data_IF_624250056511
#
_entry.id   IF_624250056511
#
_cell.length_a   1.000
_cell.length_b   1.000
_cell.length_c   1.000
_cell.angle_alpha   90.00
_cell.angle_beta   90.00
_cell.angle_gamma   90.00
#
_symmetry.space_group_name_H-M   'P 1'
#
loop_
_entity.id
_entity.type
_entity.pdbx_description
1 polymer ?
#
# COMPACT_ATOMS: atom_id res chain seq x y z
N UNK A 1 -1.45 -1.24 -25.82
CA UNK A 1 -0.99 -2.68 -25.57
C UNK A 1 0.37 -2.49 -25.05
N UNK A 2 0.88 -3.68 -23.84
CA UNK A 2 1.98 -2.98 -23.18
C UNK A 2 3.07 -4.09 -24.01
N UNK A 3 4.05 -3.36 -24.33
CA UNK A 3 5.90 -3.97 -24.17
C UNK A 3 5.73 -4.69 -22.94
N UNK A 4 6.80 -5.86 -22.89
CA UNK A 4 7.79 -6.42 -22.03
C UNK A 4 8.90 -5.20 -21.38
N UNK A 5 9.00 -4.56 -21.98
CA UNK A 5 9.63 -3.29 -21.49
C UNK A 5 9.25 -1.93 -20.55
N UNK A 6 7.77 -2.52 -20.74
CA UNK A 6 6.65 -1.85 -19.73
C UNK A 6 6.39 -2.43 -18.61
N UNK A 7 6.80 -3.57 -18.56
CA UNK A 7 6.52 -4.63 -17.05
C UNK A 7 7.15 -3.83 -15.81
N UNK A 8 6.15 -3.35 -14.84
CA UNK A 8 7.10 -2.83 -13.63
C UNK A 8 5.89 -3.08 -12.60
N UNK A 9 6.23 -2.53 -11.82
CA UNK A 9 5.07 -2.96 -10.27
C UNK A 9 3.85 -2.13 -10.52
N UNK A 10 3.01 -2.66 -10.01
CA UNK A 10 1.82 -1.68 -10.23
C UNK A 10 1.07 -1.17 -11.54
N UNK A 11 1.91 -1.67 -12.70
CA UNK A 11 1.29 -1.59 -13.93
C UNK A 11 -0.26 -2.70 -14.01
N UNK A 12 -1.35 -2.21 -14.62
CA UNK A 12 -2.67 -3.11 -14.55
C UNK A 12 -2.64 -3.49 -15.92
N UNK A 13 -2.80 -4.73 -15.95
CA UNK A 13 -3.15 -5.57 -17.08
C UNK A 13 -4.47 -6.45 -17.13
N UNK A 14 -5.02 -6.17 -18.46
CA UNK A 14 -6.18 -7.34 -18.59
C UNK A 14 -5.94 -8.91 -18.97
N UNK A 15 -6.20 -9.64 -18.32
CA UNK A 15 -5.76 -11.11 -18.85
C UNK A 15 -7.23 -11.81 -18.78
N UNK A 16 -7.83 -12.63 -19.80
CA UNK A 16 -8.66 -13.54 -19.66
C UNK A 16 -10.33 -12.61 -18.86
N UNK A 17 -10.19 -11.18 -19.54
CA UNK A 17 -11.28 -10.22 -18.99
C UNK A 17 -11.17 -9.93 -17.72
N UNK A 18 -9.83 -10.31 -16.83
CA UNK A 18 -10.21 -9.72 -15.52
C UNK A 18 -8.56 -9.15 -15.38
N UNK A 19 -8.77 -7.89 -14.79
CA UNK A 19 -7.51 -6.82 -14.39
C UNK A 19 -6.84 -7.78 -13.41
N UNK A 20 -5.49 -7.38 -13.71
CA UNK A 20 -4.48 -7.58 -12.79
C UNK A 20 -3.53 -7.08 -12.30
N UNK A 21 -2.96 -6.70 -11.63
CA UNK A 21 -1.84 -5.55 -10.90
C UNK A 21 -0.39 -6.51 -10.84
N UNK A 22 0.90 -5.99 -11.57
CA UNK A 22 1.88 -6.65 -11.32
C UNK A 22 2.50 -6.53 -10.18
N UNK A 23 2.63 -7.31 -9.24
CA UNK A 23 3.29 -7.02 -8.11
C UNK A 23 4.97 -7.39 -7.80
N UNK A 24 5.29 -8.51 -8.68
CA UNK A 24 6.73 -8.81 -8.97
C UNK A 24 7.26 -9.30 -10.26
N UNK A 25 8.27 -8.57 -10.26
CA UNK A 25 8.49 -9.57 -12.03
C UNK A 25 10.25 -9.67 -11.73
N UNK A 26 10.39 -10.29 -13.06
CA UNK A 26 12.42 -10.21 -13.08
C UNK A 26 12.53 -10.55 -14.27
N UNK A 27 13.89 -10.29 -15.21
CA UNK A 27 14.25 -10.50 -16.13
C UNK A 27 15.06 -11.61 -16.43
N UNK A 28 14.99 -12.70 -17.32
CA UNK A 28 15.66 -13.90 -17.45
C UNK A 28 16.25 -14.15 -18.84
N UNK A 29 17.03 -13.78 -18.81
CA UNK A 29 18.46 -14.23 -20.38
C UNK A 29 18.78 -15.47 -20.47
N UNK A 30 18.04 -16.62 -20.06
CA UNK A 30 19.16 -17.96 -20.36
C UNK A 30 20.20 -17.80 -21.34
N UNK A 31 21.54 -18.93 -20.94
CA UNK A 31 22.11 -19.29 -21.58
C UNK A 31 22.06 -19.99 -23.00
N UNK A 32 20.56 -20.44 -23.62
CA UNK A 32 19.93 -21.04 -24.40
C UNK A 32 18.29 -20.74 -24.13
N UNK A 33 18.27 -20.25 -25.25
CA UNK A 33 17.05 -19.82 -25.74
C UNK A 33 16.03 -18.54 -25.67
N UNK A 34 15.01 -17.98 -25.68
CA UNK A 34 15.00 -16.31 -25.78
C UNK A 34 14.57 -16.11 -24.15
N UNK A 35 14.82 -14.76 -24.31
CA UNK A 35 14.49 -13.89 -22.81
C UNK A 35 13.21 -13.81 -22.82
N UNK A 36 13.09 -14.37 -21.55
CA UNK A 36 11.56 -14.10 -20.97
C UNK A 36 11.19 -13.16 -19.75
N UNK A 37 10.40 -12.59 -19.35
CA UNK A 37 10.30 -11.74 -17.84
C UNK A 37 9.48 -12.53 -17.15
N UNK A 38 9.46 -13.29 -15.92
CA UNK A 38 9.37 -13.71 -15.17
C UNK A 38 8.35 -12.87 -13.99
N UNK A 39 6.66 -13.06 -13.92
CA UNK A 39 6.07 -11.67 -13.62
C UNK A 39 4.94 -12.03 -13.12
N UNK A 40 5.11 -11.56 -11.59
CA UNK A 40 3.63 -12.19 -10.64
C UNK A 40 2.19 -11.75 -10.66
N UNK A 41 1.33 -12.02 -10.69
CA UNK A 41 0.18 -10.89 -10.92
C UNK A 41 -0.55 -10.99 -10.22
N UNK A 42 -1.45 -10.22 -9.46
CA UNK A 42 -2.57 -10.23 -8.33
C UNK A 42 -3.74 -9.89 -9.24
N UNK A 43 -4.78 -10.81 -9.00
CA UNK A 43 -6.24 -10.30 -9.79
C UNK A 43 -6.72 -9.57 -8.52
N UNK A 44 -7.32 -8.02 -9.30
CA UNK A 44 -8.10 -7.59 -8.27
C UNK A 44 -9.29 -7.46 -8.19
N UNK A 45 -9.81 -8.38 -8.41
CA UNK A 45 -11.06 -8.98 -8.12
C UNK A 45 -10.99 -10.47 -7.13
N UNK A 46 -10.35 -11.04 -7.41
CA UNK A 46 -10.21 -12.30 -6.47
C UNK A 46 -9.22 -12.25 -5.56
N UNK A 47 -7.84 -11.28 -5.51
CA UNK A 47 -7.05 -11.00 -4.76
C UNK A 47 -5.79 -12.46 -5.39
N UNK A 48 -5.73 -13.47 -6.40
CA UNK A 48 -5.21 -14.74 -6.62
C UNK A 48 -4.04 -13.90 -7.35
N UNK A 49 -2.87 -14.90 -6.62
CA UNK A 49 -1.71 -14.74 -7.45
C UNK A 49 -1.19 -16.04 -8.09
N UNK A 50 -1.16 -15.13 -9.83
CA UNK A 50 -0.44 -16.05 -10.77
C UNK A 50 0.88 -15.47 -10.97
N UNK A 51 1.95 -16.89 -11.28
CA UNK A 51 3.27 -16.35 -12.04
C UNK A 51 3.00 -16.65 -13.42
N UNK A 52 3.85 -15.80 -14.61
CA UNK A 52 3.62 -16.15 -15.64
C UNK A 52 4.93 -15.55 -16.30
N UNK A 53 5.20 -16.35 -17.49
CA UNK A 53 6.85 -15.63 -17.78
C UNK A 53 6.19 -15.56 -19.35
N UNK A 54 6.76 -14.50 -19.80
CA UNK A 54 6.40 -12.87 -20.80
C UNK A 54 7.30 -13.12 -21.35
N UNK A 55 7.32 -13.98 -22.88
CA UNK A 55 8.23 -14.07 -23.70
C UNK A 55 8.83 -12.25 -23.94
N UNK A 56 9.57 -12.45 -25.03
CA UNK A 56 10.22 -11.17 -25.60
C UNK A 56 9.64 -11.11 -27.08
N UNK A 57 8.81 -10.22 -27.05
CA UNK A 57 7.74 -9.30 -28.09
C UNK A 57 6.03 -9.97 -27.49
N UNK A 58 6.15 -10.77 -26.52
CA UNK A 58 4.89 -10.82 -26.39
C UNK A 58 3.80 -9.48 -26.23
N UNK A 59 2.80 -9.15 -26.17
CA UNK A 59 2.37 -8.22 -25.65
C UNK A 59 0.83 -8.43 -24.59
N UNK A 60 0.76 -7.71 -23.58
CA UNK A 60 -0.30 -7.36 -22.76
C UNK A 60 -0.79 -6.36 -23.15
N UNK A 61 -2.28 -6.52 -22.31
CA UNK A 61 -3.57 -5.99 -23.13
C UNK A 61 -3.50 -4.60 -21.64
N UNK A 62 -3.86 -3.72 -22.01
CA UNK A 62 -4.06 -2.67 -20.46
C UNK A 62 -5.05 -2.94 -19.68
N UNK A 63 -5.34 -2.96 -18.46
CA UNK A 63 -7.00 -2.50 -18.02
C UNK A 63 -7.59 -1.30 -17.90
N UNK A 64 -8.83 -0.99 -18.32
CA UNK A 64 -9.27 -0.44 -18.16
C UNK A 64 -9.89 0.30 -16.96
N UNK A 65 -8.97 0.73 -16.21
CA UNK A 65 -9.11 1.42 -15.11
C UNK A 65 -9.40 3.00 -14.63
N UNK A 66 -10.07 3.36 -13.67
CA UNK A 66 -10.52 4.95 -13.71
C UNK A 66 -9.71 4.77 -12.08
N UNK A 67 -8.45 5.78 -11.92
CA UNK A 67 -8.28 6.28 -10.77
C UNK A 67 -8.69 7.80 -10.12
N UNK A 68 -9.61 7.79 -8.86
CA UNK A 68 -10.15 8.61 -7.98
C UNK A 68 -9.38 9.01 -6.94
N UNK A 69 -8.89 10.41 -6.93
CA UNK A 69 -8.62 11.34 -5.58
C UNK A 69 -9.60 10.87 -4.78
N UNK A 70 -9.66 10.50 -3.26
CA UNK A 70 -10.78 9.76 -2.59
C UNK A 70 -9.86 10.44 -0.95
N UNK A 71 -10.99 10.58 -0.12
CA UNK A 71 -10.84 10.93 1.23
C UNK A 71 -11.57 10.17 2.18
N UNK A 72 -10.54 9.17 2.96
CA UNK A 72 -10.95 8.78 4.20
C UNK A 72 -11.54 8.82 5.45
N UNK A 73 -13.10 8.87 5.50
CA UNK A 73 -13.65 9.42 6.57
C UNK A 73 -13.73 8.69 8.01
N UNK A 74 -14.04 7.34 7.82
CA UNK A 74 -14.15 6.69 9.29
C UNK A 74 -14.15 4.96 9.25
N UNK A 75 -14.06 4.52 10.24
CA UNK A 75 -14.31 2.99 9.92
C UNK A 75 -16.27 2.64 10.18
N UNK A 76 -16.86 1.67 9.70
CA UNK A 76 -17.93 0.98 9.96
C UNK A 76 -18.13 0.08 9.78
N UNK A 77 -18.32 -0.92 11.03
CA UNK A 77 -18.25 -2.59 10.93
C UNK A 77 -17.11 -2.76 10.51
N UNK A 78 -15.87 -2.33 10.64
CA UNK A 78 -14.76 -2.98 10.27
C UNK A 78 -14.37 -2.68 8.79
N UNK A 79 -15.19 -1.96 7.83
CA UNK A 79 -14.78 -1.54 6.65
C UNK A 79 -14.67 0.00 6.45
N UNK A 80 -14.06 0.67 5.74
CA UNK A 80 -13.75 1.89 5.39
C UNK A 80 -14.72 2.73 4.32
N UNK A 81 -14.90 3.80 4.77
CA UNK A 81 -15.63 4.63 4.02
C UNK A 81 -14.87 5.61 3.74
N UNK A 82 -15.01 5.57 2.09
CA UNK A 82 -14.17 6.58 1.34
C UNK A 82 -15.25 7.99 0.64
N UNK A 83 -14.57 8.98 0.66
CA UNK A 83 -15.83 10.11 -0.02
C UNK A 83 -14.41 10.55 -1.40
N UNK A 84 -15.17 10.15 -2.14
CA UNK A 84 -14.92 11.39 -3.92
C UNK A 84 -15.14 12.82 -3.21
N UNK A 85 -13.80 13.51 -3.33
CA UNK A 85 -14.02 14.88 -3.34
C UNK A 85 -14.31 15.78 -4.31
N UNK A 86 -14.81 15.57 -5.70
CA UNK A 86 -15.54 15.85 -6.55
C UNK A 86 -16.79 16.04 -6.90
N UNK A 87 -17.45 14.63 -5.83
CA UNK A 87 -19.04 14.91 -6.20
C UNK A 87 -19.74 14.32 -4.96
N UNK A 88 -18.28 14.43 -3.60
CA UNK A 88 -19.07 13.70 -2.55
C UNK A 88 -19.61 12.84 -2.38
N UNK A 89 -19.85 11.61 -3.35
CA UNK A 89 -19.99 10.51 -3.45
C UNK A 89 -19.34 9.15 -2.21
N UNK A 90 -19.92 8.79 -2.04
CA UNK A 90 -19.53 7.39 -0.68
C UNK A 90 -19.70 6.47 -1.01
N UNK A 91 -18.12 5.36 -0.69
CA UNK A 91 -17.90 3.97 -1.31
C UNK A 91 -16.73 3.06 0.40
N UNK A 92 -17.56 2.41 -0.07
CA UNK A 92 -17.86 1.53 1.52
C UNK A 92 -15.83 0.58 0.72
N UNK A 93 -15.52 0.25 1.76
CA UNK A 93 -14.11 -0.81 0.74
C UNK A 93 -13.87 -1.54 2.32
N UNK A 94 -13.79 -2.39 1.65
CA UNK A 94 -13.34 -4.00 2.73
C UNK A 94 -12.12 -3.78 2.94
N UNK A 95 -11.40 -3.88 4.48
CA UNK A 95 -9.66 -3.63 4.73
C UNK A 95 -9.01 -4.66 3.80
N UNK A 96 -9.47 -5.74 3.32
CA UNK A 96 -8.61 -6.71 2.58
C UNK A 96 -7.86 -6.19 1.56
N UNK A 97 -9.02 -5.36 0.88
CA UNK A 97 -8.41 -4.42 -0.33
C UNK A 97 -7.27 -3.71 -0.36
N UNK A 98 -6.90 -2.73 1.13
CA UNK A 98 -6.02 -2.22 1.38
C UNK A 98 -4.82 -3.34 2.29
N UNK A 99 -5.08 -3.91 2.96
CA UNK A 99 -3.56 -4.53 3.52
C UNK A 99 -3.51 -4.36 5.05
N UNK A 100 -2.31 -4.75 5.49
CA UNK A 100 -1.84 -4.28 6.70
C UNK A 100 -1.95 -2.75 6.97
N UNK A 101 -1.44 -2.10 5.94
CA UNK A 101 -1.65 -0.37 6.41
C UNK A 101 -3.00 0.26 6.67
N UNK A 102 -3.76 -0.36 6.81
CA UNK A 102 -5.38 -0.13 7.05
C UNK A 102 -5.75 0.37 8.40
N UNK A 103 -4.28 -0.01 9.50
CA UNK A 103 -4.54 0.76 10.62
C UNK A 103 -3.57 1.75 10.84
N UNK A 104 -2.68 2.45 9.81
CA UNK A 104 -1.89 3.80 9.84
C UNK A 104 -3.03 4.86 9.53
N UNK A 105 -3.97 4.38 9.07
CA UNK A 105 -5.25 5.39 7.82
C UNK A 105 -6.01 6.37 8.98
N UNK A 106 -5.27 7.77 9.37
CA UNK A 106 -6.58 8.82 10.18
C UNK A 106 -7.67 9.15 9.78
N UNK A 107 -8.38 9.73 9.82
CA UNK A 107 -10.03 9.86 9.35
C UNK A 107 -9.18 11.42 8.93
N UNK A 108 -9.75 11.35 7.84
CA UNK A 108 -9.61 12.54 6.60
C UNK A 108 -8.33 12.17 5.92
N UNK A 109 -7.58 10.89 5.75
CA UNK A 109 -6.71 10.92 4.92
C UNK A 109 -7.28 10.85 3.43
N UNK A 110 -6.31 11.94 2.45
CA UNK A 110 -6.41 11.42 0.96
C UNK A 110 -6.03 9.80 0.74
N UNK A 111 -6.64 9.83 -0.45
CA UNK A 111 -5.76 8.22 -1.01
C UNK A 111 -6.63 8.44 -1.95
N UNK A 112 -5.99 7.45 -3.36
CA UNK A 112 -5.92 7.17 -4.39
C UNK A 112 -7.02 5.72 -4.49
N UNK A 113 -8.19 5.38 -5.43
CA UNK A 113 -8.83 4.68 -5.56
C UNK A 113 -8.84 4.42 -6.93
N UNK A 114 -8.51 3.18 -7.09
CA UNK A 114 -8.79 2.85 -8.37
C UNK A 114 -10.17 1.50 -8.44
N UNK A 115 -10.73 1.91 -9.72
CA UNK A 115 -12.20 1.76 -9.96
C UNK A 115 -11.95 0.92 -11.41
N UNK A 116 -12.51 -0.19 -11.33
CA UNK A 116 -12.76 -1.49 -12.45
C UNK A 116 -14.44 -1.65 -12.63
N UNK A 117 -15.01 -1.17 -13.99
CA UNK A 117 -15.68 -1.19 -14.29
C UNK A 117 -17.14 -0.67 -12.94
N UNK A 118 -16.80 0.80 -12.40
CA UNK A 118 -17.42 1.29 -11.15
C UNK A 118 -17.16 0.59 -10.05
N UNK A 119 -16.14 -0.69 -9.83
CA UNK A 119 -16.17 -1.25 -8.36
C UNK A 119 -14.85 -1.07 -7.90
N UNK A 120 -14.37 -0.18 -7.07
CA UNK A 120 -13.11 -0.51 -6.29
C UNK A 120 -12.20 -1.59 -6.12
N UNK A 121 -10.97 -1.49 -6.58
CA UNK A 121 -10.24 -2.71 -6.96
C UNK A 121 -8.79 -2.33 -6.62
N UNK A 122 -8.52 -1.54 -6.19
CA UNK A 122 -7.16 -1.30 -5.24
C UNK A 122 -7.18 0.04 -4.38
N UNK A 123 -6.68 0.39 -3.50
CA UNK A 123 -6.68 1.80 -2.88
C UNK A 123 -4.87 2.01 -2.67
N UNK A 124 -4.19 3.15 -2.97
CA UNK A 124 -3.02 3.55 -2.52
C UNK A 124 -3.02 4.32 -1.81
N UNK A 125 -2.46 4.20 -0.49
CA UNK A 125 -2.30 5.35 0.51
C UNK A 125 -1.20 6.39 -0.22
N UNK A 126 -1.14 7.67 1.00
CA UNK A 126 0.18 8.32 0.55
C UNK A 126 1.18 7.34 1.26
N UNK A 127 2.53 7.92 0.41
CA UNK A 127 3.82 6.81 1.18
C UNK A 127 3.91 6.78 2.95
N UNK A 128 3.93 8.55 3.11
CA UNK A 128 3.63 8.70 4.44
C UNK A 128 2.86 8.87 5.12
N UNK A 129 2.31 8.77 5.96
CA UNK A 129 1.87 8.90 7.24
C UNK A 129 1.88 9.85 8.54
N UNK A 130 1.38 10.73 9.06
CA UNK A 130 2.08 11.52 10.18
C UNK A 130 0.88 10.83 11.70
N UNK A 131 1.53 10.47 12.63
CA UNK A 131 0.63 9.70 13.51
C UNK A 131 1.43 10.11 15.22
N UNK A 132 0.48 10.57 15.52
CA UNK A 132 0.81 11.43 17.10
C UNK A 132 1.02 9.43 18.48
N UNK A 133 2.26 9.32 19.11
CA UNK A 133 2.28 8.19 19.66
C UNK A 133 1.29 8.47 21.37
N UNK A 134 0.14 7.76 21.53
CA UNK A 134 -1.16 7.54 22.22
C UNK A 134 -0.16 6.61 23.42
N UNK A 135 0.46 5.63 22.99
CA UNK A 135 1.36 5.24 24.81
C UNK A 135 2.62 4.43 23.83
N UNK A 136 3.47 4.21 24.99
CA UNK A 136 4.74 3.61 24.55
C UNK A 136 5.65 3.61 26.10
N UNK A 137 6.21 2.53 26.35
CA UNK A 137 7.00 2.66 27.79
C UNK A 137 7.97 3.01 27.59
N UNK A 138 8.62 3.79 28.80
CA UNK A 138 10.21 4.80 28.78
C UNK A 138 11.02 3.42 28.86
N UNK A 139 11.63 4.27 27.99
CA UNK A 139 13.13 3.10 27.32
C UNK A 139 13.96 3.04 28.97
N UNK A 140 14.38 1.35 28.54
CA UNK A 140 15.20 1.30 29.87
C UNK A 140 16.75 2.04 29.48
N UNK A 141 17.01 2.58 30.75
CA UNK A 141 18.19 3.01 30.98
C UNK A 141 19.34 1.89 30.85
N UNK A 142 19.99 2.07 30.18
CA UNK A 142 20.93 0.98 30.49
C UNK A 142 21.60 0.50 28.74
N UNK A 143 20.74 0.37 28.47
CA UNK A 143 20.94 -0.30 26.26
C UNK A 143 21.49 0.90 25.54
N UNK A 144 22.86 0.35 25.33
CA UNK A 144 23.67 1.16 24.89
C UNK A 144 24.03 0.89 23.57
N UNK A 145 23.02 -0.42 23.24
CA UNK A 145 23.50 -0.22 21.56
C UNK A 145 22.37 0.57 20.65
N UNK A 146 22.89 1.31 19.67
CA UNK A 146 22.24 2.52 18.97
C UNK A 146 20.58 1.91 17.95
N UNK A 147 20.38 1.00 18.27
CA UNK A 147 19.59 0.18 17.11
C UNK A 147 18.43 -0.53 18.39
N UNK A 148 18.26 -0.49 19.51
CA UNK A 148 17.67 -0.99 20.44
C UNK A 148 16.10 -0.15 20.04
N UNK A 149 14.96 -0.66 19.61
CA UNK A 149 13.57 -0.32 19.58
C UNK A 149 12.90 -0.42 20.21
N UNK A 150 11.93 -0.15 20.63
CA UNK A 150 10.48 -0.09 21.78
C UNK A 150 9.30 -0.06 20.95
N UNK A 151 8.25 -0.97 21.28
CA UNK A 151 6.58 -1.08 20.90
C UNK A 151 6.29 0.68 21.17
N UNK A 152 5.34 1.08 20.51
CA UNK A 152 4.43 2.17 20.33
C UNK A 152 2.72 2.16 19.66
N UNK A 153 2.45 2.67 20.63
CA UNK A 153 0.76 2.53 20.02
C UNK A 153 0.43 4.40 19.47
N UNK A 154 0.31 4.03 18.21
CA UNK A 154 0.05 5.12 17.18
C UNK A 154 -2.06 5.82 17.49
N UNK A 155 -1.95 6.73 17.57
CA UNK A 155 -3.61 7.49 17.49
C UNK A 155 -4.70 6.41 16.96
N UNK A 156 -4.08 5.96 15.91
CA UNK A 156 -4.97 4.99 15.15
C UNK A 156 -5.12 3.72 15.75
N UNK A 157 -4.16 3.31 17.03
CA UNK A 157 -4.55 2.44 17.00
C UNK A 157 -3.40 1.23 16.81
N UNK A 158 -2.67 1.56 15.82
CA UNK A 158 -1.78 0.66 14.96
C UNK A 158 -0.19 0.69 16.18
N UNK A 159 0.54 -0.24 16.06
CA UNK A 159 1.75 -0.49 16.77
C UNK A 159 2.57 -0.59 15.65
N UNK A 160 3.84 0.51 16.01
CA UNK A 160 5.25 0.35 15.59
C UNK A 160 6.11 0.23 16.58
N UNK A 161 7.69 -0.60 15.75
CA UNK A 161 8.91 -0.07 16.43
C UNK A 161 9.36 1.08 16.39
N UNK A 162 9.91 2.10 17.65
CA UNK A 162 10.23 3.08 17.56
C UNK A 162 12.08 3.28 18.28
N UNK A 163 12.95 4.26 18.33
CA UNK A 163 13.50 4.31 19.09
C UNK A 163 13.07 4.82 20.70
N UNK A 164 14.20 4.67 21.49
CA UNK A 164 14.05 4.60 22.65
C UNK A 164 13.75 5.78 23.35
N UNK A 165 14.01 7.38 22.68
CA UNK A 165 13.72 8.19 22.87
C UNK A 165 11.90 8.85 22.65
N UNK A 166 11.57 7.73 21.26
CA UNK A 166 10.36 8.18 21.38
C UNK A 166 9.78 8.61 22.74
N UNK A 167 8.73 9.60 22.75
CA UNK A 167 7.50 9.66 24.04
C UNK A 167 5.99 10.04 23.60
N UNK A 168 5.25 9.58 24.50
CA UNK A 168 3.86 10.10 24.00
C UNK A 168 3.94 11.32 23.96
N UNK A 169 2.90 11.50 23.24
CA UNK A 169 2.81 12.89 22.68
C UNK A 169 3.55 13.60 21.40
N UNK A 170 4.36 12.86 21.08
CA UNK A 170 5.62 12.85 19.85
C UNK A 170 4.77 12.19 18.32
N UNK A 171 4.77 13.21 17.51
CA UNK A 171 4.34 13.14 16.23
C UNK A 171 5.53 12.39 15.42
N UNK A 172 5.30 10.96 14.58
CA UNK A 172 6.11 10.83 13.99
C UNK A 172 5.82 10.34 12.52
N UNK A 173 6.81 10.18 12.02
CA UNK A 173 6.53 9.50 10.21
C UNK A 173 6.61 8.50 10.25
N UNK A 174 5.68 7.83 9.43
CA UNK A 174 5.38 6.18 9.16
C UNK A 174 5.68 6.28 7.65
N UNK A 175 6.34 4.89 7.47
CA UNK A 175 6.02 5.04 5.94
C UNK A 175 5.02 3.79 5.86
N UNK A 176 3.64 4.05 5.41
CA UNK A 176 2.75 3.13 4.78
C UNK A 176 2.89 1.42 4.23
N UNK A 177 3.97 1.78 3.34
CA UNK A 177 4.42 0.70 2.80
C UNK A 177 5.40 -0.50 3.34
N UNK A 178 5.71 -0.06 4.32
CA UNK A 178 6.75 -0.87 5.32
C UNK A 178 6.29 -1.35 6.79
N UNK A 179 5.29 -0.16 6.94
CA UNK A 179 4.68 0.15 8.48
C UNK A 179 5.82 -0.06 9.40
N UNK A 180 7.10 1.06 8.94
CA UNK A 180 7.73 1.31 10.08
C UNK A 180 8.17 2.99 10.24
N UNK A 181 8.54 3.39 11.30
CA UNK A 181 8.90 4.31 11.89
C UNK A 181 10.13 4.84 10.54
N UNK A 182 9.79 6.43 10.19
CA UNK A 182 10.95 7.25 9.75
C UNK A 182 11.79 8.21 10.66
N UNK A 183 11.12 9.17 11.40
CA UNK A 183 11.09 9.98 11.77
C UNK A 183 10.32 10.80 12.55
N UNK A 184 11.09 11.25 13.87
CA UNK A 184 10.27 12.64 14.85
C UNK A 184 10.35 13.61 13.96
N UNK A 185 8.57 13.79 14.02
CA UNK A 185 8.62 15.54 13.52
C UNK A 185 8.49 16.15 14.73
N UNK A 186 9.03 17.57 14.13
CA UNK A 186 9.22 18.55 15.18
C UNK A 186 7.80 19.43 15.53
N UNK A 187 7.25 19.53 16.06
CA UNK A 187 6.35 20.63 16.56
C UNK A 187 6.98 21.77 15.99
N UNK A 188 6.56 22.58 14.87
CA UNK A 188 6.70 23.93 14.85
C UNK A 188 5.94 24.90 15.91
#
# INVERSE_FOLDING_TARGET
MYDTSDIRKGLKVLMDGNPYNIIEFQFVKPGKGAAFTRTKFRNLLTGAVVERNIRSGEKLEPANVESREMQFLYREAGDLVFMDQSNYEQVTIATDLIGDAHDLMKDNLPCTVVFFNERPVDVTLPTFVFLEITASEPGVKGDTSGNVQKPATLETGASVSVPLFIRVGDTIKVDTRTHEYVERVNKT
#
